data_IF_264236250331
#
_entry.id   IF_264236250331
#
_cell.length_a   1.000
_cell.length_b   1.000
_cell.length_c   1.000
_cell.angle_alpha   90.00
_cell.angle_beta   90.00
_cell.angle_gamma   90.00
#
_symmetry.space_group_name_H-M   'P 1'
#
loop_
_entity.id
_entity.type
_entity.pdbx_description
1 polymer ?
#
# COMPACT_ATOMS: atom_id res chain seq x y z
N UNK A 1 29.66 -15.71 -14.84
CA UNK A 1 28.51 -14.50 -14.73
C UNK A 1 29.65 -13.15 -14.92
N UNK A 2 28.81 -12.71 -16.24
CA UNK A 2 29.90 -11.43 -16.44
C UNK A 2 29.11 -10.20 -15.25
N UNK A 3 29.98 -9.38 -15.49
CA UNK A 3 29.92 -8.17 -14.23
C UNK A 3 28.14 -7.34 -15.29
N UNK A 4 27.22 -7.73 -14.34
CA UNK A 4 26.05 -6.34 -14.98
C UNK A 4 26.46 -5.08 -14.46
N UNK A 5 26.64 -3.99 -15.60
CA UNK A 5 26.69 -2.75 -14.68
C UNK A 5 25.41 -2.40 -13.40
N UNK A 6 25.93 -1.86 -12.27
CA UNK A 6 24.53 -1.48 -11.96
C UNK A 6 23.93 -0.47 -12.63
N UNK A 7 22.62 -0.39 -12.86
CA UNK A 7 21.78 0.85 -12.79
C UNK A 7 20.86 1.12 -12.49
N UNK A 8 20.57 2.42 -12.91
CA UNK A 8 19.51 3.28 -12.01
C UNK A 8 17.96 3.44 -13.22
N UNK A 9 16.99 4.12 -12.55
CA UNK A 9 16.08 4.65 -13.61
C UNK A 9 15.38 5.43 -12.77
N UNK A 10 15.17 6.77 -13.30
CA UNK A 10 14.29 7.97 -13.02
C UNK A 10 13.06 8.43 -12.35
N UNK A 11 12.23 7.43 -12.63
CA UNK A 11 11.16 7.31 -12.28
C UNK A 11 10.54 5.62 -11.70
N UNK A 12 9.92 5.78 -10.57
CA UNK A 12 9.80 4.46 -10.73
C UNK A 12 8.23 4.10 -10.02
N UNK A 13 7.31 3.06 -9.89
CA UNK A 13 6.10 3.22 -8.96
C UNK A 13 5.74 1.93 -8.99
N UNK A 14 5.36 1.97 -8.13
CA UNK A 14 5.43 0.09 -7.00
C UNK A 14 4.46 -0.54 -8.22
N UNK A 15 5.05 -2.02 -8.86
CA UNK A 15 3.72 -2.79 -9.53
C UNK A 15 3.93 -3.89 -8.74
N UNK A 16 2.97 -4.82 -9.51
CA UNK A 16 3.16 -6.63 -9.07
C UNK A 16 4.26 -7.13 -9.15
N UNK A 17 5.35 -6.65 -10.01
CA UNK A 17 7.20 -7.26 -9.66
C UNK A 17 7.53 -6.45 -8.46
N UNK A 18 6.95 -5.70 -7.72
CA UNK A 18 8.08 -5.17 -6.94
C UNK A 18 7.69 -5.95 -5.46
N UNK A 19 8.70 -6.65 -5.33
CA UNK A 19 9.22 -7.41 -4.19
C UNK A 19 9.62 -6.44 -2.88
N UNK A 20 10.52 -5.63 -3.22
CA UNK A 20 10.80 -4.72 -1.68
C UNK A 20 11.47 -3.42 -2.55
N UNK A 21 11.42 -2.60 -1.10
CA UNK A 21 12.65 -1.37 -1.43
C UNK A 21 13.19 -1.31 -0.43
N UNK A 22 14.41 -1.78 -0.73
CA UNK A 22 15.33 -1.79 0.08
C UNK A 22 16.40 0.18 0.55
N UNK A 23 15.97 0.49 1.65
CA UNK A 23 17.28 1.77 1.57
C UNK A 23 18.41 1.39 2.33
N UNK A 24 19.40 2.50 0.73
CA UNK A 24 21.23 2.17 0.69
C UNK A 24 21.31 3.34 0.97
N UNK A 25 22.41 3.77 2.28
CA UNK A 25 23.38 4.76 2.50
C UNK A 25 23.64 5.18 1.05
N UNK A 26 23.57 6.28 0.61
CA UNK A 26 25.04 7.00 -0.35
C UNK A 26 25.72 8.15 0.59
N UNK A 27 26.85 8.13 0.85
CA UNK A 27 27.93 8.71 1.27
C UNK A 27 27.48 8.91 2.77
N UNK A 28 27.21 10.33 3.37
CA UNK A 28 27.11 10.32 4.74
C UNK A 28 26.52 10.60 5.26
N UNK A 29 25.09 11.18 4.25
CA UNK A 29 23.19 11.47 4.50
C UNK A 29 22.68 11.10 3.52
N UNK A 30 23.10 10.50 2.29
CA UNK A 30 21.63 10.55 0.90
C UNK A 30 21.39 8.86 1.15
N UNK A 31 20.07 8.77 1.35
CA UNK A 31 19.34 7.69 1.08
C UNK A 31 18.72 7.44 -0.49
N UNK A 32 19.21 6.17 -0.97
CA UNK A 32 18.75 5.65 -2.08
C UNK A 32 18.05 4.72 -2.03
N UNK A 33 17.31 4.26 -3.15
CA UNK A 33 16.24 2.75 -2.69
C UNK A 33 17.03 1.74 -3.84
N UNK A 34 17.48 0.74 -3.67
CA UNK A 34 17.24 -0.44 -4.27
C UNK A 34 16.01 -0.95 -4.46
N UNK A 35 15.29 -1.03 -5.55
CA UNK A 35 14.33 -1.86 -6.04
C UNK A 35 14.44 -2.88 -6.23
N UNK A 36 13.53 -3.91 -5.73
CA UNK A 36 14.11 -5.40 -5.95
C UNK A 36 12.64 -5.68 -6.69
N UNK A 37 12.99 -6.16 -7.48
CA UNK A 37 11.58 -6.74 -8.22
C UNK A 37 11.55 -8.45 -8.61
N UNK A 38 10.73 -9.03 -9.18
CA UNK A 38 10.88 -10.55 -9.28
C UNK A 38 11.89 -11.09 -9.89
N UNK A 39 12.45 -10.06 -11.16
CA UNK A 39 13.43 -10.95 -12.28
C UNK A 39 14.49 -9.93 -12.14
N UNK A 40 14.76 -9.09 -11.90
CA UNK A 40 15.61 -7.45 -12.01
C UNK A 40 15.56 -6.64 -10.32
N UNK A 41 16.75 -5.93 -10.59
CA UNK A 41 17.20 -5.06 -9.06
C UNK A 41 17.84 -4.08 -10.01
N UNK A 42 17.56 -3.10 -9.45
CA UNK A 42 17.99 -1.39 -9.70
C UNK A 42 17.92 -0.30 -9.02
N UNK A 43 18.57 0.50 -9.27
CA UNK A 43 18.50 1.71 -8.01
C UNK A 43 17.44 3.19 -8.42
N UNK A 44 17.47 3.56 -7.46
CA UNK A 44 16.58 4.90 -7.71
C UNK A 44 16.96 6.24 -6.68
N UNK A 45 17.33 6.97 -7.36
CA UNK A 45 17.99 8.17 -6.32
C UNK A 45 16.72 8.73 -5.64
N UNK A 46 15.79 7.78 -4.86
CA UNK A 46 15.14 8.73 -4.03
C UNK A 46 14.72 7.34 -3.27
N UNK A 47 14.40 7.69 -1.97
CA UNK A 47 14.07 7.21 -0.49
C UNK A 47 13.01 6.40 -0.66
N UNK A 48 12.86 5.36 -0.15
CA UNK A 48 11.46 4.23 -0.20
C UNK A 48 10.61 5.09 0.18
N UNK A 49 9.82 5.93 0.65
CA UNK A 49 8.91 6.81 1.41
C UNK A 49 8.72 7.12 0.37
N UNK A 50 9.05 7.85 -0.58
CA UNK A 50 8.76 8.94 -1.59
C UNK A 50 8.37 8.08 -2.72
N UNK A 51 8.96 6.97 -3.20
CA UNK A 51 8.51 5.83 -3.88
C UNK A 51 7.13 5.64 -3.63
N UNK A 52 7.07 4.83 -2.41
CA UNK A 52 5.76 4.41 -1.80
C UNK A 52 4.49 5.84 -2.10
N UNK A 53 4.75 6.77 -1.83
CA UNK A 53 3.80 8.18 -1.85
C UNK A 53 3.63 8.51 -3.30
N UNK A 54 4.26 8.83 -4.12
CA UNK A 54 4.32 8.72 -5.59
C UNK A 54 3.05 7.56 -5.86
N UNK A 55 3.41 6.14 -5.37
CA UNK A 55 2.97 4.92 -5.94
C UNK A 55 1.57 5.05 -5.56
N UNK A 56 0.92 5.78 -4.78
CA UNK A 56 0.24 6.09 -3.96
C UNK A 56 -0.53 6.81 -5.00
N UNK A 57 -0.12 7.90 -5.51
CA UNK A 57 -0.63 9.20 -6.18
C UNK A 57 -0.75 8.41 -7.40
N UNK A 58 -0.08 7.86 -7.89
CA UNK A 58 -0.41 7.47 -9.11
C UNK A 58 -1.63 6.20 -9.37
N UNK A 59 -1.84 5.72 -7.94
CA UNK A 59 -3.12 4.75 -8.08
C UNK A 59 -4.37 5.34 -7.04
N UNK A 60 -4.48 6.85 -7.68
CA UNK A 60 -5.89 8.09 -7.54
C UNK A 60 -6.33 8.06 -5.92
N UNK A 61 -4.55 7.73 -4.96
CA UNK A 61 -4.61 7.98 -3.44
C UNK A 61 -3.50 8.98 -3.18
N UNK A 62 -3.74 9.67 -2.14
CA UNK A 62 -2.34 10.25 -1.01
C UNK A 62 -2.26 8.82 -0.72
N UNK A 63 -0.50 8.78 -0.13
CA UNK A 63 -0.30 8.26 0.99
C UNK A 63 -0.47 8.67 2.98
N UNK A 64 -1.47 9.65 2.47
CA UNK A 64 -1.68 10.09 4.25
C UNK A 64 -3.20 9.48 3.75
N UNK A 65 -4.17 9.25 3.04
CA UNK A 65 -5.49 8.88 2.82
C UNK A 65 -5.41 7.42 2.85
N UNK A 66 -4.30 6.74 2.41
CA UNK A 66 -3.87 5.26 2.70
C UNK A 66 -3.61 4.93 3.71
N UNK A 67 -2.97 5.73 4.69
CA UNK A 67 -2.39 5.62 6.17
C UNK A 67 -3.77 6.00 6.67
N UNK A 68 -4.63 6.70 6.80
CA UNK A 68 -5.99 6.99 7.49
C UNK A 68 -6.92 5.88 7.01
N UNK A 69 -6.81 5.20 5.74
CA UNK A 69 -7.93 4.23 5.62
C UNK A 69 -7.55 2.95 6.22
N UNK A 70 -6.10 2.68 6.10
CA UNK A 70 -5.71 1.62 7.37
C UNK A 70 -5.67 2.19 8.44
N UNK A 71 -6.19 2.73 9.24
CA UNK A 71 -6.09 2.97 10.49
C UNK A 71 -8.11 2.95 11.03
N UNK A 72 -8.37 3.37 9.79
CA UNK A 72 -9.90 3.64 9.71
C UNK A 72 -10.29 1.99 10.07
N UNK A 73 -9.87 0.87 9.32
CA UNK A 73 -10.18 -0.24 8.99
C UNK A 73 -9.80 -0.73 10.52
N UNK A 74 -8.51 -0.66 10.63
CA UNK A 74 -7.55 -2.01 11.23
C UNK A 74 -7.50 -1.59 13.03
N UNK A 75 -7.72 -0.08 12.63
CA UNK A 75 -7.38 1.07 14.28
C UNK A 75 -5.62 0.76 14.36
N UNK A 76 -4.87 0.48 13.49
CA UNK A 76 -3.46 0.30 13.13
C UNK A 76 -2.74 1.97 13.25
N UNK A 77 -2.08 2.49 14.10
CA UNK A 77 -1.83 4.19 13.63
C UNK A 77 -0.25 4.09 13.55
N UNK A 78 0.66 3.22 14.17
CA UNK A 78 2.17 3.33 14.14
C UNK A 78 2.97 2.19 13.05
N UNK A 79 3.87 2.89 12.47
CA UNK A 79 4.10 1.83 11.12
C UNK A 79 3.43 1.00 10.68
N UNK A 80 1.92 1.63 9.94
CA UNK A 80 0.82 1.36 9.27
C UNK A 80 1.35 0.52 8.10
N UNK A 81 1.05 -0.74 7.41
CA UNK A 81 0.71 -1.07 6.53
C UNK A 81 0.15 0.05 5.47
N UNK A 82 0.30 0.25 4.15
CA UNK A 82 -0.25 0.72 2.93
C UNK A 82 -0.70 -0.11 2.02
N UNK A 83 -2.01 -0.33 1.95
CA UNK A 83 -2.54 -1.21 0.43
C UNK A 83 -2.15 0.34 -0.36
N UNK A 84 -1.58 0.32 -1.47
CA UNK A 84 -1.21 1.45 -2.56
C UNK A 84 -2.55 1.28 -3.38
N UNK A 85 -2.89 0.02 -4.03
CA UNK A 85 -3.67 -0.49 -4.68
C UNK A 85 -4.26 -1.67 -4.57
N UNK A 86 -5.42 -1.63 -3.69
CA UNK A 86 -5.92 -2.67 -3.13
C UNK A 86 -6.23 -4.17 -4.34
N UNK A 87 -6.87 -2.94 -5.39
CA UNK A 87 -7.37 -3.93 -6.56
C UNK A 87 -6.31 -4.64 -6.97
N UNK A 88 -4.69 -3.97 -7.20
CA UNK A 88 -4.09 -4.96 -7.61
C UNK A 88 -3.12 -5.27 -6.73
N UNK A 89 -3.73 -5.64 -5.48
CA UNK A 89 -3.16 -6.71 -4.24
C UNK A 89 -1.67 -5.80 -4.31
N UNK A 90 -1.23 -4.68 -4.40
CA UNK A 90 0.08 -3.91 -3.73
C UNK A 90 0.05 -3.12 -2.43
N UNK A 91 -0.10 -4.73 -1.47
CA UNK A 91 -0.21 -4.15 -0.18
C UNK A 91 1.18 -3.91 0.41
N UNK A 92 1.90 -3.06 1.05
CA UNK A 92 2.86 -2.76 1.05
C UNK A 92 3.53 -2.40 2.84
N UNK A 93 4.30 -3.26 3.56
CA UNK A 93 4.58 -2.21 5.00
C UNK A 93 5.86 -2.23 5.55
N UNK A 94 6.07 -0.95 6.61
CA UNK A 94 7.33 -0.64 6.28
C UNK A 94 7.63 -1.55 7.05
N UNK A 95 9.45 -1.89 7.83
CA UNK A 95 9.99 -2.71 8.75
C UNK A 95 10.74 -1.95 10.06
N UNK A 96 10.46 -0.21 9.60
CA UNK A 96 10.43 0.55 10.78
C UNK A 96 9.78 1.75 10.91
N UNK A 97 9.70 2.61 11.72
CA UNK A 97 9.47 4.14 11.54
C UNK A 97 9.39 4.73 10.01
N UNK A 98 8.62 4.99 9.27
CA UNK A 98 8.89 5.57 8.04
C UNK A 98 9.86 6.73 8.24
N UNK A 99 10.11 7.08 8.95
CA UNK A 99 11.01 8.57 9.54
C UNK A 99 12.39 7.83 9.70
N UNK A 100 12.70 6.20 10.08
CA UNK A 100 14.25 5.95 9.92
C UNK A 100 14.69 5.78 8.71
N UNK A 101 15.59 6.05 8.71
CA UNK A 101 16.97 6.02 7.32
C UNK A 101 17.05 4.23 7.02
N UNK A 102 17.42 3.51 7.45
CA UNK A 102 16.77 1.76 7.58
C UNK A 102 15.34 1.52 7.41
N UNK A 103 14.39 2.15 7.01
CA UNK A 103 13.05 1.70 6.79
C UNK A 103 12.62 1.23 5.16
N UNK A 104 13.11 0.08 5.27
CA UNK A 104 12.69 -0.70 4.03
C UNK A 104 11.13 -1.02 4.06
N UNK A 105 10.38 -1.57 2.95
CA UNK A 105 9.25 -1.64 2.58
C UNK A 105 9.17 -3.01 1.60
N UNK A 106 7.97 -3.61 2.08
CA UNK A 106 7.89 -5.03 1.84
C UNK A 106 6.79 -5.60 1.65
N UNK A 107 6.42 -5.63 0.01
CA UNK A 107 5.13 -6.50 -0.54
C UNK A 107 4.92 -7.67 0.08
N UNK A 108 3.62 -8.22 1.07
CA UNK A 108 3.07 -8.74 1.78
C UNK A 108 2.86 -10.32 0.91
N UNK A 109 2.93 -9.72 -0.35
CA UNK A 109 2.05 -11.11 -1.08
C UNK A 109 3.49 -11.64 -1.89
N UNK A 110 4.41 -11.23 -1.70
CA UNK A 110 6.34 -11.50 -2.49
C UNK A 110 6.41 -12.61 -1.04
N UNK A 111 6.13 -12.32 0.25
CA UNK A 111 7.38 -13.14 1.60
C UNK A 111 6.80 -14.68 0.99
N UNK A 112 7.67 -15.34 1.11
CA UNK A 112 7.73 -16.86 1.11
C UNK A 112 7.84 -17.24 2.69
N UNK A 113 8.51 -16.86 3.37
CA UNK A 113 8.87 -17.37 4.83
C UNK A 113 9.81 -16.03 5.17
N UNK A 114 10.02 -16.22 6.70
CA UNK A 114 11.32 -15.82 7.50
C UNK A 114 12.00 -16.61 8.39
N UNK A 115 12.85 -16.96 8.37
CA UNK A 115 14.22 -17.21 9.53
C UNK A 115 14.87 -16.18 10.12
N UNK A 116 15.00 -16.75 11.21
CA UNK A 116 16.10 -16.30 12.30
C UNK A 116 17.41 -16.65 12.32
N UNK A 117 18.00 -15.65 12.39
CA UNK A 117 19.76 -16.21 12.12
C UNK A 117 20.40 -16.21 13.75
N UNK A 118 21.81 -16.56 14.08
CA UNK A 118 22.34 -16.66 15.36
C UNK A 118 23.09 -15.28 16.29
N UNK A 119 22.71 -14.00 15.22
CA UNK A 119 22.84 -13.30 15.29
C UNK A 119 21.82 -12.19 15.54
N UNK A 120 20.58 -12.60 15.87
CA UNK A 120 19.41 -11.96 15.46
C UNK A 120 18.82 -11.42 14.75
N UNK A 121 19.46 -11.49 13.51
CA UNK A 121 18.84 -10.74 12.57
C UNK A 121 17.80 -11.83 11.91
N UNK A 122 17.31 -10.93 10.52
CA UNK A 122 16.29 -11.94 10.10
C UNK A 122 16.78 -12.36 8.45
N UNK A 123 16.47 -12.95 7.51
CA UNK A 123 16.57 -13.76 6.58
C UNK A 123 14.82 -13.14 6.35
N UNK A 124 14.90 -12.49 5.17
CA UNK A 124 13.20 -12.97 4.27
C UNK A 124 13.55 -13.47 3.21
N UNK A 125 13.03 -14.69 3.00
CA UNK A 125 13.21 -15.31 1.90
C UNK A 125 11.24 -14.75 0.93
N UNK A 126 11.78 -14.87 -0.15
CA UNK A 126 10.70 -14.61 -1.72
C UNK A 126 10.22 -15.53 -2.38
N UNK A 127 8.96 -15.31 -2.80
CA UNK A 127 8.25 -16.10 -3.30
C UNK A 127 9.32 -17.09 -5.01
N UNK A 128 10.37 -15.59 -5.48
CA UNK A 128 10.91 -16.32 -6.54
C UNK A 128 12.27 -17.14 -5.67
N UNK A 129 12.09 -17.37 -4.20
CA UNK A 129 13.45 -18.56 -4.02
C UNK A 129 14.95 -17.48 -3.43
N UNK A 130 14.76 -15.54 -3.69
CA UNK A 130 15.79 -14.78 -3.20
C UNK A 130 15.32 -14.62 -2.12
N UNK A 131 16.26 -14.19 -1.01
CA UNK A 131 16.72 -13.37 0.15
C UNK A 131 17.22 -12.22 0.60
N UNK A 132 16.06 -11.55 1.27
CA UNK A 132 17.20 -10.50 2.07
C UNK A 132 17.48 -10.46 3.54
N UNK A 133 18.37 -9.96 4.04
CA UNK A 133 18.44 -10.01 5.01
C UNK A 133 18.14 -8.59 5.97
N UNK A 134 17.34 -8.51 6.86
CA UNK A 134 17.30 -7.24 7.81
C UNK A 134 17.99 -7.18 9.07
N UNK A 135 18.12 -6.30 9.42
CA UNK A 135 18.85 -5.99 11.08
C UNK A 135 17.69 -5.68 11.78
N UNK A 136 16.34 -6.84 12.00
CA UNK A 136 15.25 -6.86 12.99
C UNK A 136 15.00 -7.93 13.16
N UNK A 137 13.89 -7.88 14.35
CA UNK A 137 14.02 -9.63 15.16
C UNK A 137 12.54 -9.91 14.31
N UNK A 138 12.20 -11.62 14.53
CA UNK A 138 11.09 -12.08 14.10
C UNK A 138 9.74 -11.86 14.30
N UNK A 139 9.61 -11.48 15.66
CA UNK A 139 8.24 -10.90 16.06
C UNK A 139 8.43 -9.35 16.01
N UNK A 140 8.98 -8.53 15.34
CA UNK A 140 8.93 -7.04 15.15
C UNK A 140 8.51 -7.51 13.42
N UNK A 141 9.08 -8.22 12.70
CA UNK A 141 8.56 -8.51 11.28
C UNK A 141 6.97 -9.13 11.61
N UNK A 142 6.97 -10.59 12.16
CA UNK A 142 5.72 -11.09 12.21
C UNK A 142 4.41 -10.01 12.08
N UNK A 143 4.63 -9.20 13.48
CA UNK A 143 3.87 -8.12 13.42
C UNK A 143 3.68 -7.55 12.32
N UNK A 144 4.57 -6.68 11.63
CA UNK A 144 4.21 -5.87 10.29
C UNK A 144 3.14 -6.87 9.66
N UNK A 145 3.63 -8.14 8.99
CA UNK A 145 3.51 -8.92 8.05
C UNK A 145 1.70 -9.01 8.75
N UNK A 146 1.62 -9.62 9.96
CA UNK A 146 -0.14 -9.80 9.99
C UNK A 146 -0.71 -8.80 10.18
N UNK A 147 -0.04 -7.75 10.91
CA UNK A 147 -0.63 -5.98 10.37
C UNK A 147 -1.47 -5.94 9.09
N UNK A 148 -0.21 -5.91 8.29
CA UNK A 148 -0.78 -6.29 6.62
C UNK A 148 -1.90 -7.11 6.44
N UNK A 149 -1.69 -8.33 6.77
CA UNK A 149 -2.68 -9.80 6.53
C UNK A 149 -4.10 -9.32 7.05
N UNK A 150 -4.20 -8.55 8.41
CA UNK A 150 -5.42 -7.90 8.56
C UNK A 150 -5.81 -6.59 8.12
N UNK A 151 -4.98 -6.26 7.43
CA UNK A 151 -5.58 -4.50 6.26
C UNK A 151 -6.08 -5.34 5.17
N UNK A 152 -5.83 -6.17 4.55
CA UNK A 152 -6.01 -7.26 3.52
C UNK A 152 -7.46 -7.53 3.28
N UNK A 153 -7.32 -8.68 4.55
CA UNK A 153 -8.98 -8.85 4.94
C UNK A 153 -9.91 -8.23 4.75
N UNK A 154 -9.49 -6.86 5.49
CA UNK A 154 -10.43 -5.97 5.78
C UNK A 154 -11.14 -5.56 4.37
N UNK A 155 -10.21 -4.93 4.07
CA UNK A 155 -10.59 -4.65 2.02
C UNK A 155 -11.03 -5.68 1.62
N UNK A 156 -10.87 -6.82 1.28
CA UNK A 156 -11.71 -7.96 0.90
C UNK A 156 -13.07 -8.30 1.47
N UNK A 157 -13.26 -8.23 2.83
CA UNK A 157 -14.57 -8.25 3.59
C UNK A 157 -15.40 -7.16 2.83
N UNK A 158 -15.09 -5.87 2.29
CA UNK A 158 -15.82 -4.74 2.69
C UNK A 158 -16.05 -4.79 0.99
N UNK A 159 -15.15 -5.39 -0.03
CA UNK A 159 -15.86 -5.36 -1.50
C UNK A 159 -16.99 -6.45 -1.62
N UNK A 160 -16.68 -7.62 -0.60
CA UNK A 160 -18.22 -8.98 -1.04
C UNK A 160 -19.16 -8.12 0.02
N UNK A 161 -19.06 -7.10 0.85
CA UNK A 161 -20.25 -6.16 1.66
C UNK A 161 -20.65 -5.37 0.79
N UNK A 162 -20.11 -4.57 -0.21
CA UNK A 162 -20.90 -3.62 -1.12
C UNK A 162 -21.83 -3.59 -1.78
N UNK A 163 -22.31 -4.87 -1.80
CA UNK A 163 -23.23 -5.04 -2.98
C UNK A 163 -24.88 -4.96 -2.40
N UNK A 164 -24.98 -4.82 -1.01
CA UNK A 164 -26.78 -5.16 -0.39
C UNK A 164 -26.76 -3.38 -0.15
N UNK A 165 -27.70 -2.88 -0.83
CA UNK A 165 -28.31 -1.64 -0.77
C UNK A 165 -29.08 -2.09 0.89
N UNK A 166 -29.34 -1.34 1.95
CA UNK A 166 -30.47 -1.73 2.93
C UNK A 166 -31.17 -0.37 2.91
N UNK A 167 -32.69 -0.34 2.13
CA UNK A 167 -33.21 0.55 1.74
C UNK A 167 -34.08 0.95 3.21
N UNK A 168 -33.95 2.38 3.06
CA UNK A 168 -34.58 3.38 4.73
C UNK A 168 -36.11 3.53 4.41
N UNK A 169 -37.19 4.03 4.66
CA UNK A 169 -38.25 4.68 4.05
C UNK A 169 -37.76 6.01 4.59
N UNK A 170 -38.05 7.22 4.10
CA UNK A 170 -38.13 8.32 4.72
C UNK A 170 -39.59 9.08 5.44
N UNK A 171 -39.11 9.20 6.43
CA UNK A 171 -40.56 10.14 7.55
C UNK A 171 -41.71 10.99 6.73
N UNK A 172 -42.75 10.64 6.68
CA UNK A 172 -43.79 11.54 6.38
C UNK A 172 -43.61 12.70 6.39
N UNK A 173 -43.09 13.41 7.43
CA UNK A 173 -43.04 14.33 7.94
C UNK A 173 -41.81 15.18 7.28
N UNK A 174 -40.52 14.71 7.09
CA UNK A 174 -39.21 15.02 5.96
C UNK A 174 -39.56 14.85 4.77
N UNK A 175 -40.61 14.41 4.13
CA UNK A 175 -40.51 13.93 3.05
C UNK A 175 -41.28 15.34 1.71
N UNK A 176 -42.18 16.00 3.05
CA UNK A 176 -43.03 17.02 2.64
C UNK A 176 -41.73 18.25 2.57
N UNK A 177 -40.64 18.19 3.38
CA UNK A 177 -39.78 19.17 3.49
C UNK A 177 -38.81 18.80 2.52
N UNK A 178 -38.47 17.92 1.11
CA UNK A 178 -37.66 17.86 0.46
C UNK A 178 -37.88 18.58 -0.76
N UNK A 179 -36.72 19.34 -0.81
CA UNK A 179 -36.77 20.37 -1.65
C UNK A 179 -35.44 20.47 -2.91
N UNK A 180 -35.51 19.86 -4.07
CA UNK A 180 -34.30 19.22 -4.87
C UNK A 180 -33.41 20.83 -4.67
N UNK A 181 -31.84 20.89 -4.70
CA UNK A 181 -31.66 21.87 -4.76
C UNK A 181 -31.03 22.70 -5.90
N UNK A 182 -31.26 22.56 -6.95
CA UNK A 182 -31.87 23.07 -7.73
C UNK A 182 -33.25 22.91 -8.94
N UNK A 183 -33.59 24.40 -9.47
CA UNK A 183 -34.37 24.35 -10.18
C UNK A 183 -35.42 23.44 -10.71
N UNK A 184 -34.61 22.23 -11.41
CA UNK A 184 -34.93 21.33 -12.04
C UNK A 184 -35.11 19.74 -11.23
N UNK A 185 -35.78 19.33 -11.20
CA UNK A 185 -35.58 17.96 -10.24
C UNK A 185 -34.59 17.56 -10.61
N UNK A 186 -33.95 15.74 -10.05
CA UNK A 186 -33.09 15.33 -10.16
C UNK A 186 -32.60 14.24 -10.81
N UNK A 187 -34.00 13.70 -11.44
CA UNK A 187 -34.15 13.06 -12.29
C UNK A 187 -35.65 13.21 -13.32
N UNK A 188 -35.14 13.65 -14.48
CA UNK A 188 -35.99 14.12 -15.73
C UNK A 188 -36.13 13.05 -16.56
N UNK A 189 -37.26 12.29 -17.23
CA UNK A 189 -36.81 11.58 -18.43
C UNK A 189 -36.66 12.38 -19.49
N UNK A 190 -35.70 12.02 -20.44
CA UNK A 190 -34.90 12.74 -21.59
C UNK A 190 -36.58 13.00 -22.51
N UNK A 191 -37.09 12.32 -22.69
CA UNK A 191 -38.42 12.76 -23.21
C UNK A 191 -39.60 14.24 -22.56
N UNK A 192 -38.75 14.33 -21.76
CA UNK A 192 -40.09 15.20 -20.85
C UNK A 192 -39.03 16.48 -21.38
N UNK A 193 -37.63 16.97 -21.64
CA UNK A 193 -36.94 17.88 -21.93
C UNK A 193 -37.01 19.00 -22.84
N UNK A 194 -38.04 18.35 -23.96
CA UNK A 194 -38.24 18.89 -25.14
C UNK A 194 -40.00 19.29 -25.42
N UNK A 195 -40.69 19.65 -24.80
CA UNK A 195 -41.77 20.44 -24.65
C UNK A 195 -41.62 21.97 -24.21
#
# INVERSE_FOLDING_TARGET
MGEQAERYVESYVVNKNTMALLPIILGEKRIVTRVVEVEDSFFMFQKPLDIVERSCRKNGSSFLGRKDGTKELTKITHKAPIAISPTDQLYFFPTYSYSRKECAWLSHFHIANNKELADGNLIIRFINGFAVKLEMSRSSFENQQNRTAKLRTEYEDRKNKQGKLHFKQVDKEDESKLKPAYEQAYLVKEEDINE
#
